data_IF_656400242278
#
_entry.id   IF_656400242278
#
_cell.length_a   1.000
_cell.length_b   1.000
_cell.length_c   1.000
_cell.angle_alpha   90.00
_cell.angle_beta   90.00
_cell.angle_gamma   90.00
#
_symmetry.space_group_name_H-M   'P 1'
#
loop_
_entity.id
_entity.type
_entity.pdbx_description
1 polymer ?
#
# COMPACT_ATOMS: atom_id res chain seq x y z
N UNK A 1 18.18 -38.72 -35.24
CA UNK A 1 17.60 -37.54 -35.55
C UNK A 1 18.29 -36.59 -35.45
N UNK A 2 19.20 -35.91 -35.59
CA UNK A 2 19.99 -34.63 -35.37
C UNK A 2 18.98 -33.51 -34.66
N UNK A 3 18.84 -33.49 -33.67
CA UNK A 3 18.17 -32.40 -33.01
C UNK A 3 19.14 -30.87 -32.91
N UNK A 4 18.63 -30.13 -33.88
CA UNK A 4 19.30 -28.86 -33.95
C UNK A 4 19.98 -27.97 -32.94
N UNK A 5 21.30 -27.98 -32.64
CA UNK A 5 22.44 -27.38 -31.53
C UNK A 5 21.50 -26.23 -31.15
N UNK A 6 21.42 -26.23 -29.95
CA UNK A 6 20.89 -24.96 -28.87
C UNK A 6 21.67 -24.29 -29.54
N UNK A 7 20.62 -22.72 -30.43
CA UNK A 7 20.83 -21.65 -30.88
C UNK A 7 22.11 -20.48 -29.08
N UNK A 8 22.92 -19.64 -29.22
CA UNK A 8 23.84 -19.25 -28.70
C UNK A 8 22.89 -18.49 -27.62
N UNK A 9 21.58 -18.13 -28.11
CA UNK A 9 20.53 -17.37 -27.46
C UNK A 9 20.01 -18.40 -25.90
N UNK A 10 19.64 -19.68 -26.16
CA UNK A 10 19.45 -20.76 -25.40
C UNK A 10 20.50 -21.36 -24.61
N UNK A 11 21.73 -20.60 -25.19
CA UNK A 11 22.93 -21.84 -24.17
C UNK A 11 23.90 -20.06 -23.48
N UNK A 12 23.58 -19.51 -23.59
CA UNK A 12 24.11 -18.26 -23.59
C UNK A 12 26.25 -18.56 -23.42
N UNK A 13 26.77 -18.11 -22.42
CA UNK A 13 28.04 -17.99 -22.68
C UNK A 13 28.63 -19.19 -22.08
N UNK A 14 27.66 -20.04 -21.09
CA UNK A 14 27.85 -21.03 -20.54
C UNK A 14 28.43 -20.44 -19.11
N UNK A 15 28.39 -21.59 -18.09
CA UNK A 15 28.87 -21.48 -16.63
C UNK A 15 27.61 -21.19 -15.31
N UNK A 16 27.85 -20.87 -14.90
CA UNK A 16 27.26 -20.23 -13.70
C UNK A 16 25.82 -19.19 -13.92
N UNK A 17 26.56 -18.02 -14.36
CA UNK A 17 25.61 -17.19 -15.04
C UNK A 17 25.73 -16.91 -16.48
N UNK A 18 25.19 -17.94 -17.38
CA UNK A 18 25.40 -17.93 -18.81
C UNK A 18 25.22 -16.87 -19.63
N UNK A 19 23.68 -15.80 -19.00
CA UNK A 19 23.09 -15.13 -19.77
C UNK A 19 23.62 -13.16 -18.82
N UNK A 20 24.81 -13.72 -17.76
CA UNK A 20 25.52 -12.59 -16.88
C UNK A 20 24.38 -12.20 -16.24
N UNK A 21 25.50 -10.85 -15.19
CA UNK A 21 24.33 -10.49 -14.53
C UNK A 21 22.70 -10.11 -14.86
N UNK A 22 22.63 -9.34 -15.88
CA UNK A 22 20.89 -9.07 -16.55
C UNK A 22 20.65 -10.05 -16.63
N UNK A 23 20.48 -11.32 -16.86
CA UNK A 23 19.81 -11.93 -16.92
C UNK A 23 19.32 -13.09 -15.57
N UNK A 24 20.46 -12.75 -14.41
CA UNK A 24 20.30 -13.13 -13.08
C UNK A 24 18.96 -12.18 -12.49
N UNK A 25 18.93 -10.76 -12.90
CA UNK A 25 18.05 -9.63 -12.52
C UNK A 25 16.60 -9.92 -13.18
N UNK A 26 16.82 -10.00 -14.60
CA UNK A 26 15.65 -10.28 -15.23
C UNK A 26 14.63 -11.40 -14.90
N UNK A 27 15.60 -12.43 -14.78
CA UNK A 27 15.14 -14.00 -14.10
C UNK A 27 14.63 -13.83 -12.30
N UNK A 28 15.00 -12.91 -11.48
CA UNK A 28 14.81 -12.24 -10.28
C UNK A 28 13.62 -11.39 -10.33
N UNK A 29 13.27 -10.67 -11.32
CA UNK A 29 11.66 -9.82 -10.97
C UNK A 29 10.69 -10.95 -11.89
N UNK A 30 11.03 -12.32 -12.55
CA UNK A 30 9.42 -12.95 -13.25
C UNK A 30 9.39 -13.75 -11.90
N UNK A 31 10.70 -14.60 -10.68
CA UNK A 31 10.59 -15.23 -10.12
C UNK A 31 10.60 -14.57 -8.67
N UNK A 32 10.35 -13.07 -8.66
CA UNK A 32 9.53 -12.29 -7.52
C UNK A 32 7.93 -12.93 -7.62
N UNK A 33 6.93 -13.14 -8.60
CA UNK A 33 5.86 -13.99 -8.46
C UNK A 33 5.89 -15.20 -7.44
N UNK A 34 7.27 -15.94 -7.41
CA UNK A 34 6.76 -17.00 -6.06
C UNK A 34 6.52 -16.69 -4.94
N UNK A 35 6.79 -15.55 -4.19
CA UNK A 35 7.30 -14.94 -3.03
C UNK A 35 5.27 -13.98 -2.91
N UNK A 36 4.93 -14.46 -3.86
CA UNK A 36 3.81 -13.27 -3.61
C UNK A 36 3.08 -13.90 -2.88
N UNK A 37 2.23 -13.55 -1.55
CA UNK A 37 1.13 -14.23 -1.07
C UNK A 37 1.32 -13.87 0.54
N UNK A 38 2.54 -13.66 1.18
CA UNK A 38 2.41 -13.41 2.39
C UNK A 38 1.44 -11.75 2.87
N UNK A 39 0.97 -11.59 2.16
CA UNK A 39 0.33 -10.15 2.00
C UNK A 39 -1.39 -10.85 2.83
N UNK A 40 -1.47 -11.99 1.90
CA UNK A 40 -3.11 -12.69 2.58
C UNK A 40 -3.00 -12.99 3.97
N UNK A 41 -1.87 -13.56 4.72
CA UNK A 41 -1.80 -13.72 6.43
C UNK A 41 -2.22 -12.22 6.84
N UNK A 42 -1.84 -11.03 6.51
CA UNK A 42 -2.47 -9.51 7.43
C UNK A 42 -3.95 -9.60 6.58
N UNK A 43 -4.44 -9.80 5.89
CA UNK A 43 -6.38 -10.13 5.56
C UNK A 43 -6.88 -10.93 6.75
N UNK A 44 -6.47 -11.75 7.45
CA UNK A 44 -6.87 -12.83 8.26
C UNK A 44 -6.12 -12.04 9.38
N UNK A 45 -6.06 -10.95 9.69
CA UNK A 45 -5.74 -10.34 10.94
C UNK A 45 -6.86 -10.74 12.06
N UNK A 46 -8.03 -10.56 11.94
CA UNK A 46 -9.33 -10.05 12.36
C UNK A 46 -9.69 -11.97 12.97
N UNK A 47 -9.14 -12.80 12.65
CA UNK A 47 -9.54 -14.10 12.90
C UNK A 47 -8.27 -14.14 14.07
N UNK A 48 -7.62 -13.66 14.56
CA UNK A 48 -6.08 -14.03 14.71
C UNK A 48 -5.83 -13.57 16.29
N UNK A 49 -5.83 -14.77 17.30
CA UNK A 49 -4.98 -14.47 18.55
C UNK A 49 -4.03 -13.55 19.02
N UNK A 50 -4.16 -12.41 19.18
CA UNK A 50 -2.81 -11.42 19.13
C UNK A 50 -2.26 -10.96 18.03
N UNK A 51 -3.27 -10.22 17.43
CA UNK A 51 -2.93 -9.99 15.65
C UNK A 51 -1.31 -9.74 15.69
N UNK A 52 -1.08 -8.28 16.70
CA UNK A 52 -0.28 -7.49 16.97
C UNK A 52 1.15 -8.18 16.37
N UNK A 53 1.46 -9.67 17.13
CA UNK A 53 2.70 -10.55 17.26
C UNK A 53 2.31 -11.67 16.28
N UNK A 54 1.46 -12.17 16.39
CA UNK A 54 1.06 -13.28 15.62
C UNK A 54 1.50 -13.02 14.20
N UNK A 55 1.01 -11.72 13.60
CA UNK A 55 0.81 -11.46 11.80
C UNK A 55 2.21 -10.95 11.21
N UNK A 56 3.04 -10.88 12.38
CA UNK A 56 4.57 -10.11 11.96
C UNK A 56 5.35 -11.74 11.54
N UNK A 57 5.06 -12.63 12.95
CA UNK A 57 5.90 -13.73 13.04
C UNK A 57 5.30 -14.51 11.72
N UNK A 58 4.10 -14.43 11.71
CA UNK A 58 3.75 -15.77 10.35
C UNK A 58 4.27 -15.52 9.09
N UNK A 59 4.47 -14.10 8.76
CA UNK A 59 5.05 -13.43 7.61
C UNK A 59 6.52 -13.57 7.33
N UNK A 60 7.53 -13.13 8.61
CA UNK A 60 8.26 -13.29 8.23
C UNK A 60 9.10 -14.93 8.74
N UNK A 61 8.16 -15.56 9.15
CA UNK A 61 8.39 -17.28 9.27
C UNK A 61 8.56 -17.63 7.90
N UNK A 62 7.13 -17.85 7.13
CA UNK A 62 6.92 -18.13 6.18
C UNK A 62 7.45 -17.82 5.09
N UNK A 63 7.67 -16.73 4.74
CA UNK A 63 8.81 -16.07 3.55
C UNK A 63 10.22 -16.62 4.05
N UNK A 64 10.76 -17.05 5.21
CA UNK A 64 11.89 -17.66 5.53
C UNK A 64 11.75 -19.07 4.44
N UNK A 65 10.84 -19.81 5.16
CA UNK A 65 10.94 -20.89 5.01
C UNK A 65 10.47 -21.33 3.39
N UNK A 66 9.29 -20.59 2.98
CA UNK A 66 9.80 -20.38 1.25
C UNK A 66 10.90 -20.47 1.04
N UNK A 67 11.86 -19.42 1.41
CA UNK A 67 13.04 -18.88 0.80
C UNK A 67 13.97 -19.93 0.35
N UNK A 68 14.07 -20.63 1.78
CA UNK A 68 15.07 -21.81 2.02
C UNK A 68 14.59 -22.89 1.05
N UNK A 69 13.44 -23.14 1.06
CA UNK A 69 12.44 -24.51 -0.11
C UNK A 69 12.91 -23.86 -1.46
N UNK A 70 12.68 -22.39 -1.72
CA UNK A 70 12.75 -22.02 -3.56
C UNK A 70 14.22 -22.11 -4.07
N UNK A 71 15.30 -21.96 -3.08
CA UNK A 71 16.86 -21.93 -2.97
C UNK A 71 16.60 -23.66 -3.16
N UNK A 72 16.53 -24.28 -2.39
CA UNK A 72 17.19 -25.67 -2.38
C UNK A 72 16.30 -26.47 -3.71
N UNK A 73 15.24 -26.02 -4.13
CA UNK A 73 14.98 -26.32 -5.23
C UNK A 73 15.20 -26.36 -6.53
N UNK A 74 15.77 -25.05 -6.64
CA UNK A 74 16.69 -24.30 -7.72
C UNK A 74 17.53 -24.90 -7.88
N UNK A 75 18.59 -25.13 -6.71
CA UNK A 75 19.95 -25.67 -6.28
C UNK A 75 19.85 -26.94 -7.31
N UNK A 76 19.46 -27.55 -6.41
CA UNK A 76 18.84 -28.89 -6.40
C UNK A 76 17.85 -29.51 -8.11
N UNK A 77 17.45 -28.86 -8.59
CA UNK A 77 17.06 -28.77 -10.16
C UNK A 77 17.79 -28.43 -11.19
N UNK A 78 18.93 -27.15 -11.01
CA UNK A 78 19.70 -27.04 -11.50
C UNK A 78 21.10 -28.08 -11.94
N UNK A 79 21.37 -28.69 -10.82
CA UNK A 79 22.16 -29.82 -10.47
C UNK A 79 21.71 -31.03 -11.42
N UNK A 80 20.71 -31.45 -11.69
CA UNK A 80 19.94 -32.58 -11.58
C UNK A 80 19.82 -32.32 -13.02
N UNK A 81 19.68 -31.22 -13.64
CA UNK A 81 19.86 -31.34 -15.59
C UNK A 81 20.07 -30.00 -16.17
N UNK A 82 20.66 -30.19 -17.23
CA UNK A 82 21.33 -28.50 -17.29
C UNK A 82 19.81 -27.53 -18.01
N UNK A 83 20.47 -25.89 -18.13
CA UNK A 83 19.21 -25.21 -17.18
C UNK A 83 18.28 -25.10 -19.10
N UNK A 84 19.24 -25.46 -19.95
CA UNK A 84 18.71 -25.41 -21.35
C UNK A 84 17.94 -26.52 -21.88
N UNK A 85 17.56 -27.37 -21.25
CA UNK A 85 16.63 -28.67 -21.16
C UNK A 85 15.62 -28.94 -20.00
N UNK A 86 15.30 -27.68 -19.41
CA UNK A 86 14.48 -27.70 -18.43
C UNK A 86 13.01 -27.19 -19.34
N UNK A 87 12.17 -28.32 -19.42
CA UNK A 87 10.55 -28.27 -19.54
C UNK A 87 9.95 -26.85 -19.21
N UNK A 88 9.39 -25.55 -19.94
CA UNK A 88 8.91 -24.50 -19.40
C UNK A 88 7.67 -24.91 -18.58
N UNK A 89 6.35 -26.10 -18.82
CA UNK A 89 5.14 -26.45 -18.15
C UNK A 89 5.88 -27.55 -16.90
N UNK A 90 6.65 -28.01 -16.62
CA UNK A 90 6.38 -29.76 -15.64
C UNK A 90 7.93 -29.55 -15.57
N UNK A 91 8.72 -28.65 -15.12
CA UNK A 91 9.99 -28.82 -14.63
C UNK A 91 10.85 -29.99 -13.98
N UNK A 92 9.44 -29.96 -13.02
CA UNK A 92 10.23 -31.41 -12.06
C UNK A 92 9.78 -32.43 -12.36
N UNK A 93 8.96 -32.90 -12.67
CA UNK A 93 8.55 -34.25 -13.56
C UNK A 93 9.65 -34.44 -14.59
N UNK A 94 9.38 -33.70 -15.51
CA UNK A 94 10.29 -33.59 -16.57
C UNK A 94 12.34 -34.27 -15.99
N UNK A 95 12.34 -33.54 -15.07
CA UNK A 95 14.34 -33.77 -14.85
C UNK A 95 14.47 -35.22 -13.66
N UNK A 96 13.47 -35.39 -12.94
CA UNK A 96 12.91 -36.52 -12.65
C UNK A 96 13.22 -37.65 -13.48
N UNK A 97 12.27 -38.04 -14.50
CA UNK A 97 11.88 -38.58 -15.72
C UNK A 97 13.73 -38.54 -16.40
N UNK A 98 14.18 -37.43 -16.69
CA UNK A 98 15.56 -37.56 -17.19
C UNK A 98 16.48 -37.98 -16.51
N UNK A 99 16.49 -38.12 -14.89
CA UNK A 99 17.30 -38.84 -14.81
C UNK A 99 17.35 -40.23 -14.18
N UNK A 100 15.95 -40.84 -14.90
CA UNK A 100 15.38 -42.15 -14.95
C UNK A 100 14.81 -42.64 -13.73
N UNK A 101 14.13 -41.80 -12.92
CA UNK A 101 13.19 -42.19 -11.61
C UNK A 101 12.66 -41.86 -11.63
N UNK A 102 11.53 -42.83 -12.22
CA UNK A 102 9.79 -43.06 -12.41
C UNK A 102 9.31 -42.86 -11.51
N UNK A 103 9.24 -43.64 -10.51
CA UNK A 103 8.45 -43.43 -9.41
C UNK A 103 8.48 -41.77 -8.17
N UNK A 104 9.61 -41.16 -8.77
CA UNK A 104 9.52 -39.97 -8.15
C UNK A 104 9.11 -39.21 -9.36
N UNK A 105 8.98 -39.15 -10.54
CA UNK A 105 8.48 -38.63 -11.54
C UNK A 105 6.71 -38.58 -11.32
N UNK A 106 6.15 -39.51 -10.43
CA UNK A 106 4.60 -39.55 -10.53
C UNK A 106 3.88 -38.83 -9.00
N UNK A 107 5.38 -38.74 -8.32
CA UNK A 107 4.99 -38.55 -6.88
C UNK A 107 4.98 -36.92 -6.89
N UNK A 108 5.72 -36.74 -7.20
CA UNK A 108 5.74 -35.45 -7.75
C UNK A 108 4.88 -34.26 -8.76
N UNK A 109 4.67 -34.98 -9.42
CA UNK A 109 3.25 -34.82 -10.30
C UNK A 109 2.37 -35.28 -9.36
N UNK A 110 1.70 -35.83 -8.81
CA UNK A 110 0.62 -36.09 -7.93
C UNK A 110 0.92 -34.39 -6.74
N UNK A 111 1.63 -34.51 -6.28
CA UNK A 111 2.33 -33.16 -5.22
C UNK A 111 1.97 -32.09 -5.94
N UNK A 112 2.31 -31.54 -6.96
CA UNK A 112 1.98 -30.68 -7.62
C UNK A 112 0.77 -29.97 -8.19
N UNK A 113 -0.14 -31.35 -8.55
CA UNK A 113 -1.43 -31.03 -8.99
C UNK A 113 -2.05 -30.58 -7.46
N UNK A 114 -2.05 -31.40 -6.45
CA UNK A 114 -2.32 -31.44 -5.17
C UNK A 114 -2.13 -29.38 -4.74
N UNK A 115 -0.64 -29.46 -4.48
CA UNK A 115 -0.22 -28.49 -4.37
C UNK A 115 -0.53 -26.62 -4.94
N UNK A 116 -0.73 -27.40 -6.38
CA UNK A 116 -1.54 -26.08 -7.66
C UNK A 116 -3.65 -25.88 -6.74
N UNK A 117 -3.65 -27.23 -6.62
CA UNK A 117 -5.13 -26.64 -6.61
C UNK A 117 -5.14 -26.36 -5.35
N UNK A 118 -4.52 -26.33 -3.94
CA UNK A 118 -4.13 -25.32 -2.90
C UNK A 118 -4.06 -24.40 -2.64
N UNK A 119 -3.25 -23.77 -3.66
CA UNK A 119 -2.36 -22.55 -3.79
C UNK A 119 -3.83 -21.81 -4.55
N UNK A 120 -4.71 -22.04 -5.59
CA UNK A 120 -5.81 -21.60 -6.09
C UNK A 120 -7.08 -21.22 -4.71
N UNK A 121 -7.16 -22.39 -4.15
CA UNK A 121 -8.14 -22.00 -3.02
C UNK A 121 -7.21 -21.00 -1.72
N UNK A 122 -5.98 -21.21 -1.63
CA UNK A 122 -5.70 -20.01 -1.08
C UNK A 122 -5.77 -18.77 -1.51
N UNK A 123 -5.56 -18.46 -2.59
CA UNK A 123 -5.72 -17.32 -3.33
C UNK A 123 -7.07 -16.90 -3.67
N UNK A 124 -7.85 -17.61 -3.62
CA UNK A 124 -9.45 -17.26 -3.91
C UNK A 124 -9.72 -16.91 -2.49
N UNK A 125 -9.53 -17.24 -1.27
CA UNK A 125 -10.10 -16.95 -0.34
C UNK A 125 -10.00 -15.23 -0.25
N UNK A 126 -9.16 -14.64 0.08
CA UNK A 126 -8.98 -13.32 0.30
C UNK A 126 -9.74 -12.33 -0.38
N UNK A 127 -9.83 -12.64 -1.94
CA UNK A 127 -10.29 -12.08 -2.95
C UNK A 127 -11.70 -11.73 -2.86
N UNK A 128 -12.65 -12.70 -2.35
CA UNK A 128 -13.92 -11.82 -1.87
C UNK A 128 -14.48 -10.82 -0.46
N UNK A 129 -13.23 -11.12 0.02
CA UNK A 129 -13.03 -9.73 1.34
C UNK A 129 -12.49 -8.48 1.38
N UNK A 130 -11.81 -8.26 0.10
CA UNK A 130 -11.26 -7.00 -0.56
C UNK A 130 -12.06 -6.75 -1.08
N UNK A 131 -12.73 -7.04 -1.65
CA UNK A 131 -14.17 -6.42 -3.08
C UNK A 131 -15.04 -6.80 -1.68
N UNK A 132 -15.41 -7.25 -0.90
CA UNK A 132 -16.66 -6.83 0.34
C UNK A 132 -16.13 -5.41 0.86
N UNK A 133 -15.10 -5.77 1.17
CA UNK A 133 -14.50 -4.18 1.96
C UNK A 133 -14.69 -3.12 1.22
N UNK A 134 -13.97 -2.85 -0.07
CA UNK A 134 -14.22 -2.03 -1.06
C UNK A 134 -15.56 -1.63 -1.86
N UNK A 135 -16.72 -2.99 -1.69
CA UNK A 135 -18.20 -2.08 -1.97
C UNK A 135 -18.80 -1.82 -1.32
N UNK A 136 -18.63 -1.84 0.74
CA UNK A 136 -19.01 -1.49 1.80
C UNK A 136 -18.85 -0.01 1.89
N UNK A 137 -17.18 0.38 1.29
CA UNK A 137 -16.41 1.99 1.58
C UNK A 137 -17.37 2.61 0.54
N UNK A 138 -17.86 2.04 -0.80
CA UNK A 138 -18.64 2.59 -1.60
C UNK A 138 -17.42 2.61 -3.00
N UNK A 139 -17.00 2.08 -2.85
CA UNK A 139 -15.62 2.22 -4.18
C UNK A 139 -15.83 2.07 -4.76
N UNK A 140 -16.27 0.73 -4.60
CA UNK A 140 -17.12 -0.79 -5.99
C UNK A 140 -18.54 -0.41 -5.74
N UNK A 141 -18.95 -1.48 -7.17
CA UNK A 141 -20.74 -1.41 -6.97
C UNK A 141 -20.91 -2.10 -5.83
N UNK A 142 -21.96 -1.29 -4.95
CA UNK A 142 -22.58 -1.88 -3.73
C UNK A 142 -23.50 -3.02 -3.43
N UNK A 143 -23.74 -3.49 -4.91
CA UNK A 143 -24.02 -4.96 -5.35
C UNK A 143 -23.12 -6.20 -4.38
N UNK A 144 -21.90 -5.90 -4.41
CA UNK A 144 -20.80 -6.62 -4.18
C UNK A 144 -20.51 -6.80 -3.03
N UNK A 145 -21.54 -5.96 -2.26
CA UNK A 145 -21.17 -5.56 -0.31
C UNK A 145 -22.30 -6.15 0.10
N UNK A 146 -23.15 -7.28 -0.70
CA UNK A 146 -24.99 -7.79 -0.16
C UNK A 146 -24.04 -9.26 0.39
N UNK A 147 -24.45 -9.41 1.84
CA UNK A 147 -24.00 -10.67 2.38
C UNK A 147 -24.92 -11.90 2.16
N UNK A 148 -24.92 -12.92 1.84
CA UNK A 148 -25.97 -14.36 1.93
C UNK A 148 -26.47 -14.21 3.47
N UNK A 149 -28.09 -14.51 3.46
CA UNK A 149 -28.37 -14.76 4.46
C UNK A 149 -28.02 -16.14 5.48
N UNK A 150 -27.68 -17.33 4.17
CA UNK A 150 -27.47 -18.90 4.73
C UNK A 150 -26.30 -19.00 5.21
N UNK A 151 -25.32 -18.53 3.89
CA UNK A 151 -23.59 -19.22 4.06
C UNK A 151 -23.55 -17.91 4.80
N UNK A 152 -23.65 -16.94 5.29
CA UNK A 152 -22.83 -15.30 5.73
C UNK A 152 -21.48 -15.05 5.04
N UNK A 153 -21.46 -15.12 3.84
CA UNK A 153 -20.44 -14.94 3.15
C UNK A 153 -21.13 -14.24 1.37
N UNK A 154 -19.83 -13.40 1.12
CA UNK A 154 -20.71 -12.06 0.12
C UNK A 154 -20.65 -12.82 -1.18
N UNK A 155 -21.54 -13.69 -1.17
CA UNK A 155 -21.69 -14.94 -2.64
C UNK A 155 -21.40 -13.70 -4.24
N UNK A 156 -22.30 -12.02 -3.84
CA UNK A 156 -22.44 -11.85 -5.23
C UNK A 156 -20.46 -11.18 -5.52
N UNK A 157 -19.76 -11.14 -4.63
CA UNK A 157 -18.33 -11.00 -4.77
C UNK A 157 -17.13 -11.83 -4.71
N UNK A 158 -18.05 -13.48 -4.76
CA UNK A 158 -17.06 -14.66 -4.80
C UNK A 158 -17.32 -15.00 -6.21
N UNK A 159 -18.88 -14.92 -6.79
CA UNK A 159 -18.80 -15.57 -8.14
C UNK A 159 -18.45 -14.48 -8.91
N UNK A 160 -18.22 -13.15 -9.23
CA UNK A 160 -18.02 -12.10 -9.86
C UNK A 160 -16.51 -12.10 -10.60
N UNK A 161 -15.39 -12.08 -9.24
CA UNK A 161 -14.45 -12.63 -9.09
C UNK A 161 -14.24 -13.60 -9.22
N UNK A 162 -14.46 -15.15 -9.05
CA UNK A 162 -14.53 -16.32 -9.81
C UNK A 162 -14.29 -16.22 -11.28
N UNK A 163 -15.63 -15.59 -11.85
CA UNK A 163 -16.32 -15.28 -13.51
C UNK A 163 -15.17 -14.83 -14.24
N UNK A 164 -14.47 -13.40 -13.51
CA UNK A 164 -13.57 -12.45 -13.83
C UNK A 164 -12.12 -13.54 -13.78
N UNK A 165 -11.93 -14.22 -12.80
CA UNK A 165 -10.30 -15.06 -13.03
C UNK A 165 -10.57 -16.12 -14.30
N UNK A 166 -11.62 -16.31 -14.06
CA UNK A 166 -12.14 -17.23 -15.12
C UNK A 166 -11.73 -17.30 -16.76
N UNK A 167 -12.36 -15.87 -16.86
CA UNK A 167 -12.08 -15.18 -18.22
C UNK A 167 -10.45 -14.95 -18.52
N UNK A 168 -9.94 -14.10 -17.38
CA UNK A 168 -8.60 -13.96 -17.46
C UNK A 168 -7.50 -15.34 -17.80
N UNK A 169 -7.89 -16.66 -17.21
CA UNK A 169 -7.09 -17.58 -17.59
C UNK A 169 -7.56 -18.15 -18.65
N UNK A 170 -8.63 -17.54 -19.29
CA UNK A 170 -8.90 -18.04 -20.59
C UNK A 170 -8.38 -17.00 -21.79
N UNK A 171 -8.07 -15.90 -21.58
CA UNK A 171 -7.66 -15.16 -22.69
C UNK A 171 -6.33 -14.96 -22.50
N UNK A 172 -6.03 -15.25 -21.75
CA UNK A 172 -4.27 -14.88 -21.28
C UNK A 172 -2.94 -15.79 -21.40
N UNK A 173 -2.13 -15.90 -21.64
CA UNK A 173 -0.91 -16.69 -21.24
C UNK A 173 -0.96 -16.59 -19.96
N UNK A 174 -0.21 -17.36 -19.30
CA UNK A 174 0.56 -17.66 -17.78
C UNK A 174 1.66 -16.64 -17.90
N UNK A 175 2.56 -16.79 -18.17
CA UNK A 175 3.66 -15.69 -18.45
C UNK A 175 3.12 -14.40 -18.33
N UNK A 176 1.85 -14.08 -19.35
CA UNK A 176 1.42 -12.52 -19.14
C UNK A 176 0.38 -11.85 -17.91
N UNK A 177 -0.06 -13.04 -17.06
CA UNK A 177 -0.84 -13.02 -16.20
C UNK A 177 -0.06 -12.68 -15.08
N UNK A 178 1.15 -13.42 -15.10
CA UNK A 178 2.12 -13.63 -14.25
C UNK A 178 3.12 -12.15 -14.10
N UNK A 179 3.74 -11.83 -15.35
CA UNK A 179 3.96 -10.57 -15.25
C UNK A 179 3.01 -8.94 -14.77
N UNK A 180 1.93 -9.52 -15.01
CA UNK A 180 0.49 -8.22 -14.44
C UNK A 180 0.79 -8.16 -13.50
N UNK A 181 0.83 -9.75 -12.83
CA UNK A 181 0.49 -9.83 -11.56
C UNK A 181 1.51 -9.04 -10.65
N UNK A 182 2.69 -9.37 -10.86
CA UNK A 182 4.24 -8.80 -10.72
C UNK A 182 4.28 -7.33 -10.50
N UNK A 183 4.01 -6.78 -11.73
CA UNK A 183 4.50 -5.11 -11.81
C UNK A 183 2.91 -4.26 -10.86
N UNK A 184 1.92 -5.03 -10.70
CA UNK A 184 0.72 -4.40 -9.48
C UNK A 184 1.03 -4.98 -8.31
N UNK A 185 1.64 -5.86 -7.55
CA UNK A 185 2.07 -6.27 -6.24
C UNK A 185 3.54 -5.38 -6.23
N UNK A 186 4.45 -5.27 -6.98
CA UNK A 186 5.87 -4.35 -6.99
C UNK A 186 5.22 -3.15 -6.57
N UNK A 187 4.01 -2.31 -7.36
CA UNK A 187 3.71 -0.40 -6.81
C UNK A 187 3.26 -1.17 -5.73
N UNK A 188 2.24 -1.69 -5.50
CA UNK A 188 0.96 -1.81 -4.23
C UNK A 188 2.75 -1.99 -2.98
N UNK A 189 3.92 -2.63 -3.11
CA UNK A 189 4.07 -2.95 -2.26
C UNK A 189 5.44 -1.26 -2.21
N UNK A 190 5.77 -0.61 -2.97
CA UNK A 190 6.35 0.65 -3.35
C UNK A 190 5.35 1.62 -2.59
N UNK A 191 4.59 1.64 -2.84
CA UNK A 191 2.73 2.51 -1.75
C UNK A 191 3.08 2.37 -0.31
N UNK A 192 3.06 0.73 -0.06
CA UNK A 192 3.31 0.53 1.41
C UNK A 192 4.35 1.16 2.09
N UNK A 193 5.21 1.15 0.79
CA UNK A 193 7.41 1.53 1.58
C UNK A 193 7.13 2.89 1.99
N UNK A 194 6.46 3.67 1.17
CA UNK A 194 6.30 5.12 0.75
C UNK A 194 4.70 5.72 2.28
N UNK A 195 4.04 4.58 2.13
CA UNK A 195 3.49 5.23 2.87
C UNK A 195 3.98 4.76 4.74
N UNK A 196 4.52 4.13 4.51
CA UNK A 196 5.04 3.48 5.99
C UNK A 196 6.48 4.82 6.31
N UNK A 197 7.30 5.40 5.22
CA UNK A 197 7.67 6.28 5.39
C UNK A 197 7.22 7.70 5.92
N UNK A 198 5.65 8.36 5.55
CA UNK A 198 5.13 9.48 5.48
C UNK A 198 4.50 9.17 6.81
N UNK A 199 4.00 8.01 7.40
CA UNK A 199 2.89 8.08 8.53
C UNK A 199 4.10 8.33 9.46
N UNK A 200 5.15 7.84 9.44
CA UNK A 200 6.02 7.78 10.47
C UNK A 200 6.63 9.03 11.19
N UNK A 201 6.34 10.33 10.68
CA UNK A 201 6.74 11.72 10.31
C UNK A 201 5.81 12.79 10.93
N UNK A 202 4.45 11.88 9.76
CA UNK A 202 3.16 12.75 10.89
C UNK A 202 2.60 12.97 11.90
N UNK A 203 2.40 13.75 12.65
CA UNK A 203 1.85 13.75 14.02
C UNK A 203 0.53 12.92 13.76
N UNK A 204 0.47 12.29 15.71
CA UNK A 204 -0.91 11.36 15.60
C UNK A 204 -1.81 12.67 15.26
N UNK A 205 -2.50 11.75 14.59
CA UNK A 205 -4.70 12.15 14.43
C UNK A 205 -4.97 11.65 15.46
N UNK A 206 -5.38 11.68 16.46
CA UNK A 206 -5.88 11.61 17.41
C UNK A 206 -7.62 10.44 16.75
N UNK A 207 -7.49 9.29 16.63
CA UNK A 207 -8.99 8.30 16.16
C UNK A 207 -9.40 8.33 17.18
N UNK A 208 -10.37 8.51 17.53
CA UNK A 208 -11.07 8.20 18.74
C UNK A 208 -11.57 6.49 18.86
N UNK A 209 -11.61 5.98 17.72
CA UNK A 209 -11.77 4.42 17.56
C UNK A 209 -10.75 3.73 18.62
N UNK A 210 -9.51 3.76 18.71
CA UNK A 210 -8.29 3.15 19.20
C UNK A 210 -8.83 2.96 20.62
N UNK A 211 -9.23 3.59 21.41
CA UNK A 211 -9.55 4.35 22.76
C UNK A 211 -10.71 3.09 23.38
N UNK A 212 -11.20 2.50 22.65
CA UNK A 212 -12.26 1.21 22.80
C UNK A 212 -12.07 -0.16 23.08
N UNK A 213 -11.03 -0.50 22.69
CA UNK A 213 -10.12 -1.69 22.50
C UNK A 213 -9.17 -2.15 23.89
N UNK A 214 -8.58 -1.00 24.07
CA UNK A 214 -7.32 -1.15 25.18
C UNK A 214 -7.54 -0.39 26.81
N UNK A 215 -8.82 0.16 26.82
CA UNK A 215 -9.68 -0.38 28.11
C UNK A 215 -9.56 -1.47 28.81
N UNK A 216 -9.60 -2.44 28.57
CA UNK A 216 -9.78 -3.45 28.95
C UNK A 216 -8.54 -4.27 29.42
N UNK A 217 -7.28 -4.01 28.81
CA UNK A 217 -6.27 -4.85 29.39
C UNK A 217 -5.10 -3.74 30.49
N UNK A 218 -5.51 -2.73 30.19
CA UNK A 218 -4.93 -1.35 31.19
C UNK A 218 -5.09 -1.67 32.48
N UNK A 219 -6.25 -1.68 32.80
CA UNK A 219 -7.02 -1.54 34.16
C UNK A 219 -6.61 -1.87 35.59
N UNK A 220 -5.54 -2.52 35.78
CA UNK A 220 -5.01 -3.43 36.63
C UNK A 220 -3.78 -2.79 37.33
N UNK A 221 -2.76 -2.13 36.24
CA UNK A 221 -1.29 -1.56 36.66
C UNK A 221 -0.64 -0.34 36.47
N UNK A 222 -1.76 0.76 37.13
CA UNK A 222 -0.83 2.33 37.23
C UNK A 222 -2.19 3.11 37.78
N UNK A 223 -2.69 2.68 39.28
CA UNK A 223 -2.60 3.90 40.55
C UNK A 223 -1.53 4.63 40.37
N UNK A 224 -1.34 5.75 40.78
CA UNK A 224 -0.09 6.99 40.84
C UNK A 224 0.90 7.15 39.57
N UNK A 225 0.40 7.94 38.76
CA UNK A 225 0.81 9.23 38.67
C UNK A 225 -0.01 10.10 37.46
N UNK A 226 -0.20 11.50 38.73
CA UNK A 226 -0.95 12.10 38.03
C UNK A 226 0.27 13.18 36.81
N UNK A 227 -0.06 13.14 35.51
CA UNK A 227 0.79 14.28 34.78
C UNK A 227 0.11 15.75 33.90
N UNK A 228 0.21 16.61 33.71
CA UNK A 228 -0.75 17.33 33.61
C UNK A 228 -1.47 17.66 32.34
N UNK A 229 -2.79 17.85 32.22
CA UNK A 229 -3.05 18.63 30.87
C UNK A 229 -2.13 20.04 30.15
N UNK A 230 -1.76 20.17 29.08
CA UNK A 230 -1.28 20.23 28.74
C UNK A 230 -1.81 21.11 27.17
N UNK A 231 -2.03 22.20 27.40
CA UNK A 231 -2.75 23.20 26.27
C UNK A 231 -2.48 22.89 24.70
N UNK A 232 -3.34 22.94 23.86
CA UNK A 232 -3.38 23.74 23.18
C UNK A 232 -2.91 24.97 22.43
N UNK A 233 -1.56 25.45 22.50
CA UNK A 233 -0.89 25.99 21.59
C UNK A 233 -1.43 27.11 20.90
N UNK A 234 -1.91 28.21 20.64
CA UNK A 234 -2.39 28.39 18.88
C UNK A 234 -1.19 28.92 18.00
N UNK A 235 -0.89 28.60 17.03
CA UNK A 235 -0.73 29.28 15.93
C UNK A 235 0.98 29.93 15.92
N UNK A 236 1.85 29.35 15.52
CA UNK A 236 3.39 30.29 14.81
C UNK A 236 3.37 29.48 13.55
N UNK A 237 2.80 30.70 13.05
CA UNK A 237 3.23 30.44 11.34
C UNK A 237 4.72 30.35 11.02
N UNK A 238 5.07 29.49 11.11
CA UNK A 238 6.74 29.14 11.10
C UNK A 238 7.11 29.55 9.00
N UNK A 239 7.68 30.43 8.89
CA UNK A 239 7.90 30.69 7.62
C UNK A 239 8.78 29.53 6.80
N UNK A 240 8.85 28.91 5.82
CA UNK A 240 9.15 28.06 4.96
C UNK A 240 10.83 28.42 5.28
N UNK A 241 11.98 28.22 5.83
CA UNK A 241 13.27 28.35 5.46
C UNK A 241 13.83 26.99 5.48
N UNK A 242 15.00 26.93 4.90
CA UNK A 242 16.24 25.57 4.54
C UNK A 242 16.84 25.31 5.53
N UNK A 243 17.11 26.31 6.56
CA UNK A 243 17.59 25.92 7.38
C UNK A 243 17.01 24.90 8.58
N UNK A 244 15.54 25.30 8.64
CA UNK A 244 14.81 24.70 9.45
C UNK A 244 14.04 23.21 9.46
N UNK A 245 14.67 22.98 7.37
CA UNK A 245 14.55 21.93 7.08
C UNK A 245 15.52 20.88 7.52
N UNK A 246 16.93 21.31 7.60
CA UNK A 246 18.13 20.73 7.60
C UNK A 246 18.51 20.37 9.37
N UNK A 247 17.69 21.46 10.21
CA UNK A 247 18.23 20.97 11.41
C UNK A 247 16.81 21.52 12.20
N UNK A 248 15.64 20.30 12.72
CA UNK A 248 14.53 20.88 13.11
C UNK A 248 14.84 21.05 14.60
N UNK A 249 14.82 22.52 15.15
CA UNK A 249 15.08 21.89 16.91
C UNK A 249 13.98 21.72 17.99
N UNK A 250 12.32 21.49 17.05
CA UNK A 250 11.51 20.60 17.75
C UNK A 250 11.42 19.53 17.86
N UNK A 251 11.25 18.92 18.73
CA UNK A 251 11.64 17.13 19.13
C UNK A 251 9.84 16.45 19.19
N UNK A 252 9.24 16.53 18.74
CA UNK A 252 7.48 16.42 18.25
C UNK A 252 7.22 16.67 16.44
N UNK A 253 7.26 15.64 15.96
CA UNK A 253 6.50 15.96 14.80
C UNK A 253 5.44 17.20 14.95
N UNK A 254 5.91 18.37 14.31
CA UNK A 254 4.65 18.97 13.73
C UNK A 254 4.13 19.00 12.23
N UNK A 255 2.80 19.58 11.71
CA UNK A 255 2.14 19.46 11.05
C UNK A 255 3.27 20.20 9.43
N UNK A 256 3.93 20.98 9.93
CA UNK A 256 5.34 21.30 8.61
C UNK A 256 6.34 20.09 8.56
N UNK A 257 6.82 19.41 9.65
CA UNK A 257 7.62 18.11 9.59
C UNK A 257 6.70 17.28 8.49
N UNK A 258 5.65 17.07 9.03
CA UNK A 258 4.65 15.81 8.47
C UNK A 258 4.70 16.46 6.89
N UNK A 259 4.05 17.60 6.66
CA UNK A 259 4.20 18.37 5.18
C UNK A 259 5.70 18.25 4.56
N UNK A 260 6.45 18.57 4.77
CA UNK A 260 8.25 18.60 4.51
C UNK A 260 8.77 16.92 4.25
N UNK A 261 8.17 15.75 5.22
CA UNK A 261 8.22 14.12 4.95
C UNK A 261 7.75 14.18 3.51
N UNK A 262 6.36 14.57 3.38
CA UNK A 262 5.58 13.97 2.39
C UNK A 262 5.85 14.37 1.03
N UNK A 263 6.29 15.87 0.86
CA UNK A 263 6.85 16.73 -0.23
C UNK A 263 8.22 15.75 -0.82
N UNK A 264 9.18 15.17 0.61
CA UNK A 264 10.88 15.18 0.22
C UNK A 264 9.96 13.18 0.11
N UNK A 265 9.06 12.46 0.43
CA UNK A 265 9.00 11.12 -0.11
C UNK A 265 8.42 11.90 -1.99
N UNK A 266 7.47 12.03 -2.09
CA UNK A 266 6.80 12.52 -3.61
C UNK A 266 8.22 12.56 -4.34
N UNK A 267 9.01 13.45 -4.04
CA UNK A 267 10.43 13.66 -4.88
C UNK A 267 11.31 12.93 -4.68
N UNK A 268 11.22 11.96 -3.85
CA UNK A 268 12.38 10.91 -3.54
C UNK A 268 11.71 10.18 -4.77
N UNK A 269 10.43 9.20 -4.53
CA UNK A 269 9.55 8.52 -5.90
C UNK A 269 9.57 8.52 -6.91
N UNK A 270 9.70 9.97 -7.24
CA UNK A 270 10.27 10.65 -8.59
C UNK A 270 11.64 10.65 -9.04
N UNK A 271 12.37 10.77 -8.27
CA UNK A 271 14.17 10.43 -8.36
C UNK A 271 14.29 8.87 -8.81
N UNK A 272 13.30 8.52 -8.17
CA UNK A 272 13.91 6.58 -8.15
C UNK A 272 13.00 6.11 -9.19
N UNK A 273 11.77 6.85 -9.68
CA UNK A 273 11.49 6.55 -11.04
C UNK A 273 11.81 6.90 -12.11
N UNK A 274 12.89 8.15 -12.07
CA UNK A 274 13.75 8.66 -13.36
C UNK A 274 14.66 8.14 -13.56
N UNK A 275 15.57 7.87 -12.35
CA UNK A 275 16.91 7.11 -11.78
C UNK A 275 16.55 5.77 -12.82
N UNK A 276 15.47 4.66 -12.51
CA UNK A 276 15.33 3.00 -12.89
C UNK A 276 14.69 3.41 -14.22
N UNK A 277 14.46 4.45 -14.89
CA UNK A 277 13.82 4.32 -16.15
C UNK A 277 15.03 4.96 -17.09
N UNK A 278 15.88 5.92 -16.40
CA UNK A 278 17.63 5.94 -17.13
C UNK A 278 18.36 4.53 -16.84
N UNK A 279 18.62 4.03 -16.01
CA UNK A 279 19.16 3.27 -15.73
C UNK A 279 18.97 1.82 -17.21
N UNK A 280 17.85 2.03 -17.24
CA UNK A 280 17.31 0.75 -18.51
C UNK A 280 17.08 1.34 -19.92
N UNK A 281 16.85 2.18 -19.80
CA UNK A 281 16.69 3.18 -21.19
C UNK A 281 18.13 3.95 -21.57
N UNK A 282 18.90 3.92 -20.85
CA UNK A 282 19.83 5.28 -21.22
C UNK A 282 21.19 5.15 -21.76
N UNK A 283 21.12 3.52 -21.68
CA UNK A 283 22.69 3.20 -21.97
C UNK A 283 23.81 3.30 -21.00
N UNK A 284 25.13 2.91 -21.85
CA UNK A 284 26.32 3.44 -21.09
C UNK A 284 27.37 4.30 -21.31
N UNK A 285 26.14 5.29 -22.45
CA UNK A 285 27.06 6.20 -22.88
C UNK A 285 27.40 7.40 -21.31
N UNK A 286 28.41 8.37 -21.62
CA UNK A 286 29.01 8.77 -20.44
C UNK A 286 28.04 9.91 -19.55
N UNK A 287 27.35 10.79 -20.66
CA UNK A 287 26.39 11.18 -20.38
C UNK A 287 25.17 10.87 -19.40
N UNK A 288 24.59 9.46 -19.77
CA UNK A 288 23.58 8.83 -18.77
C UNK A 288 24.39 8.54 -17.51
N UNK A 289 25.79 8.03 -17.25
CA UNK A 289 26.80 7.54 -16.05
C UNK A 289 26.59 9.01 -15.37
N UNK A 290 26.93 10.08 -15.80
CA UNK A 290 26.84 11.23 -15.07
C UNK A 290 25.18 12.32 -14.33
N UNK A 291 24.62 11.26 -15.12
CA UNK A 291 22.63 11.66 -14.91
C UNK A 291 22.34 10.62 -13.90
N UNK A 292 22.75 9.79 -13.82
CA UNK A 292 22.52 8.52 -12.92
C UNK A 292 23.11 8.97 -11.82
N UNK A 293 24.36 9.39 -11.73
CA UNK A 293 25.32 9.91 -10.39
C UNK A 293 24.51 10.85 -10.28
N UNK A 294 23.96 11.60 -10.61
CA UNK A 294 23.46 12.79 -10.10
C UNK A 294 22.29 12.43 -9.17
N UNK A 295 21.69 12.12 -10.28
CA UNK A 295 20.02 11.49 -9.76
C UNK A 295 20.15 10.23 -8.11
N UNK A 296 21.26 9.70 -8.19
CA UNK A 296 21.69 8.90 -7.12
C UNK A 296 21.98 9.80 -5.59
N UNK A 297 22.85 10.80 -6.03
CA UNK A 297 23.00 11.48 -5.11
C UNK A 297 22.29 12.23 -4.39
N UNK A 298 20.87 12.88 -5.39
CA UNK A 298 20.23 13.42 -4.94
C UNK A 298 18.96 12.58 -4.02
N UNK A 299 18.78 11.51 -4.27
CA UNK A 299 18.26 10.79 -3.51
C UNK A 299 18.65 10.44 -2.15
N UNK A 300 20.22 10.16 -2.14
CA UNK A 300 20.91 10.44 -0.65
C UNK A 300 20.98 11.27 0.09
N UNK A 301 20.85 12.22 -0.84
CA UNK A 301 20.49 14.08 0.23
C UNK A 301 18.92 13.51 0.63
N UNK A 302 18.01 13.47 0.12
CA UNK A 302 16.47 13.92 0.48
C UNK A 302 16.52 12.35 1.58
N UNK A 303 17.29 11.20 1.35
CA UNK A 303 17.05 10.37 2.49
C UNK A 303 17.65 10.65 3.64
N UNK A 304 18.48 11.48 3.74
CA UNK A 304 19.54 12.10 4.74
C UNK A 304 18.33 13.11 5.59
N UNK A 305 18.05 13.90 4.98
CA UNK A 305 17.28 15.19 5.11
C UNK A 305 15.73 14.37 5.47
N UNK A 306 15.16 13.39 5.22
CA UNK A 306 14.29 12.41 6.04
C UNK A 306 14.82 11.91 7.22
N UNK A 307 15.72 11.56 7.72
CA UNK A 307 16.41 10.69 8.59
C UNK A 307 16.80 11.37 10.06
N UNK A 308 16.94 13.16 9.58
CA UNK A 308 16.98 14.04 10.35
C UNK A 308 15.48 14.55 10.71
N UNK A 309 14.28 14.26 10.01
CA UNK A 309 13.40 14.78 10.63
C UNK A 309 12.62 13.79 12.22
N UNK A 310 11.65 14.43 13.01
CA UNK A 310 11.86 14.15 14.38
C UNK A 310 10.47 13.02 14.09
N UNK A 311 10.89 11.52 14.64
CA UNK A 311 10.23 10.16 14.41
C UNK A 311 9.04 10.58 15.09
N UNK A 312 8.06 10.15 14.96
CA UNK A 312 6.76 9.93 16.17
C UNK A 312 7.21 8.71 16.99
N UNK A 313 7.01 9.05 18.58
CA UNK A 313 7.75 8.08 20.00
C UNK A 313 6.56 6.99 19.84
N UNK A 314 5.80 6.78 18.83
CA UNK A 314 4.56 5.91 19.33
C UNK A 314 5.29 4.13 19.46
N UNK A 315 4.13 3.58 20.55
CA UNK A 315 4.59 2.57 20.89
C UNK A 315 3.66 1.72 20.02
N UNK A 316 4.91 0.84 18.54
CA UNK A 316 3.62 0.49 17.68
C UNK A 316 4.33 -1.11 17.92
N UNK A 317 3.62 -2.39 18.06
CA UNK A 317 3.72 -3.73 18.70
C UNK A 317 5.13 -3.86 17.85
N UNK A 318 5.31 -3.57 16.53
CA UNK A 318 5.84 -3.93 15.52
C UNK A 318 6.57 -2.92 14.41
N UNK A 319 7.88 -2.54 14.60
CA UNK A 319 8.69 -1.48 14.43
C UNK A 319 9.93 -1.99 12.94
N UNK A 320 9.65 -1.17 11.72
CA UNK A 320 10.71 -1.26 11.25
C UNK A 320 11.87 -1.05 11.36
N UNK A 321 13.19 -1.67 11.36
CA UNK A 321 14.26 -1.23 11.65
C UNK A 321 14.80 -0.38 10.70
N UNK A 322 16.00 0.85 11.04
CA UNK A 322 16.50 1.11 9.99
C UNK A 322 15.32 1.99 9.34
N UNK A 323 14.55 2.85 9.99
CA UNK A 323 14.35 4.02 9.05
C UNK A 323 15.18 5.13 8.84
N UNK A 324 15.30 6.14 7.78
CA UNK A 324 14.41 5.82 6.48
C UNK A 324 14.81 4.59 5.59
N UNK A 325 16.00 3.93 5.66
CA UNK A 325 16.70 3.35 4.93
C UNK A 325 16.13 2.01 4.10
N UNK A 326 15.02 1.12 4.95
CA UNK A 326 14.59 -0.06 4.39
C UNK A 326 13.54 0.38 3.29
N UNK A 327 12.35 1.39 3.98
CA UNK A 327 11.39 1.58 2.97
C UNK A 327 11.75 2.18 1.65
N UNK A 328 13.14 3.42 1.45
CA UNK A 328 13.44 3.47 0.31
C UNK A 328 14.47 2.79 -0.47
N UNK A 329 15.15 1.83 0.16
CA UNK A 329 15.91 0.63 -0.55
C UNK A 329 14.60 -0.37 -0.99
N UNK A 330 13.33 -0.21 -0.90
CA UNK A 330 12.47 -1.53 -0.91
C UNK A 330 11.87 -0.71 -2.28
N UNK A 331 11.62 0.71 -2.34
CA UNK A 331 10.92 1.54 -3.49
C UNK A 331 11.61 1.34 -4.60
N UNK A 332 13.15 1.45 -4.56
CA UNK A 332 13.96 1.55 -5.18
C UNK A 332 14.21 0.24 -6.14
N UNK A 333 14.12 -0.93 -4.81
CA UNK A 333 14.41 -2.16 -5.57
C UNK A 333 13.07 -2.51 -6.41
N UNK A 334 11.68 -2.31 -5.76
CA UNK A 334 10.48 -2.62 -6.69
C UNK A 334 10.68 -2.08 -7.81
N UNK A 335 11.02 -0.51 -8.00
CA UNK A 335 10.16 -0.29 -9.17
C UNK A 335 11.79 -0.46 -10.11
N UNK A 336 13.01 -0.71 -9.85
CA UNK A 336 13.66 -1.18 -10.67
C UNK A 336 13.32 -2.66 -11.21
N UNK A 337 13.01 -3.51 -10.61
CA UNK A 337 12.06 -4.89 -10.59
C UNK A 337 11.16 -4.31 -12.02
N UNK A 338 10.17 -3.34 -11.68
CA UNK A 338 9.30 -2.80 -12.52
C UNK A 338 9.83 -2.55 -13.80
N UNK A 339 10.77 -1.85 -14.10
CA UNK A 339 11.04 -1.77 -15.11
C UNK A 339 11.98 -2.38 -16.04
N UNK A 340 12.05 -4.23 -15.82
CA UNK A 340 12.74 -4.97 -16.45
C UNK A 340 11.74 -5.90 -16.78
N UNK A 341 10.40 -5.65 -16.55
CA UNK A 341 9.31 -6.15 -17.20
C UNK A 341 9.00 -5.69 -18.74
N UNK A 342 8.82 -6.42 -19.48
CA UNK A 342 8.25 -6.35 -20.59
C UNK A 342 7.21 -5.23 -21.44
N UNK A 343 7.24 -4.92 -22.59
CA UNK A 343 6.50 -3.14 -22.98
C UNK A 343 5.49 -3.77 -22.83
N UNK A 344 4.89 -5.62 -23.41
CA UNK A 344 3.36 -5.39 -23.53
C UNK A 344 2.68 -5.66 -22.05
N UNK A 345 3.47 -6.12 -20.63
CA UNK A 345 2.89 -5.44 -19.79
C UNK A 345 2.75 -4.71 -19.12
N UNK A 346 3.81 -3.37 -19.27
CA UNK A 346 3.22 -2.19 -19.16
C UNK A 346 1.68 -1.49 -19.90
N UNK A 347 1.81 -1.97 -21.31
CA UNK A 347 0.44 -1.42 -21.94
C UNK A 347 -0.24 -2.40 -21.04
N UNK A 348 -0.74 -3.71 -20.69
CA UNK A 348 -1.98 -4.25 -20.21
C UNK A 348 -2.12 -3.53 -18.88
N UNK A 349 -0.74 -3.54 -18.20
CA UNK A 349 -0.87 -2.54 -16.57
C UNK A 349 -2.19 -1.14 -16.82
N UNK A 350 -1.33 -0.43 -18.06
CA UNK A 350 -1.53 0.61 -18.22
C UNK A 350 -3.93 0.60 -18.79
N UNK A 351 -4.39 -0.34 -19.12
CA UNK A 351 -5.28 -0.54 -19.81
C UNK A 351 -6.10 -0.56 -18.16
N UNK A 352 -5.42 -1.88 -17.79
CA UNK A 352 -6.21 -2.26 -16.21
C UNK A 352 -6.18 -1.07 -15.34
N UNK A 353 -5.34 -0.42 -14.84
CA UNK A 353 -5.49 0.80 -14.46
C UNK A 353 -6.34 1.94 -14.89
N UNK A 354 -6.77 1.79 -15.98
CA UNK A 354 -7.49 3.33 -16.84
C UNK A 354 -9.06 2.47 -16.74
N UNK A 355 -9.44 1.04 -16.86
CA UNK A 355 -10.64 0.80 -16.16
C UNK A 355 -11.16 0.78 -14.69
N UNK A 356 -9.61 1.34 -13.63
CA UNK A 356 -10.17 0.96 -12.27
C UNK A 356 -10.18 2.32 -11.97
N UNK A 357 -9.47 3.18 -12.62
CA UNK A 357 -10.23 4.93 -12.92
C UNK A 357 -11.01 5.76 -12.85
N UNK A 358 -11.40 4.89 -14.33
CA UNK A 358 -12.77 4.80 -14.85
C UNK A 358 -14.22 4.93 -14.01
N UNK A 359 -13.78 3.53 -13.21
CA UNK A 359 -14.62 2.99 -12.23
C UNK A 359 -14.72 3.99 -10.66
N UNK A 360 -13.31 4.05 -10.90
CA UNK A 360 -13.32 4.69 -9.22
C UNK A 360 -14.09 6.29 -9.48
N UNK A 361 -13.50 7.19 -10.80
CA UNK A 361 -13.78 8.49 -11.21
C UNK A 361 -15.34 8.73 -11.67
N UNK A 362 -15.99 7.67 -12.08
CA UNK A 362 -17.24 7.56 -12.78
C UNK A 362 -18.47 6.73 -11.42
N UNK A 363 -18.10 6.14 -10.66
CA UNK A 363 -18.69 5.73 -9.47
C UNK A 363 -18.11 5.76 -7.96
N UNK A 364 -17.06 5.62 -7.61
CA UNK A 364 -16.61 5.22 -6.30
C UNK A 364 -16.47 7.18 -6.13
N UNK A 365 -15.83 7.77 -6.11
CA UNK A 365 -16.24 9.49 -6.17
C UNK A 365 -17.59 10.01 -5.44
N UNK A 366 -18.30 9.24 -6.17
CA UNK A 366 -19.72 9.70 -5.68
C UNK A 366 -20.53 8.79 -4.59
N UNK A 367 -19.77 7.61 -4.27
CA UNK A 367 -20.38 6.97 -3.44
C UNK A 367 -19.63 6.64 -2.24
N UNK A 368 -18.78 6.65 -2.49
CA UNK A 368 -17.56 6.79 -0.92
C UNK A 368 -18.00 7.57 0.11
N UNK A 369 -18.25 6.53 1.37
CA UNK A 369 -18.43 6.86 2.23
C UNK A 369 -17.82 7.63 3.34
N UNK A 370 -16.50 8.30 3.10
CA UNK A 370 -15.23 9.16 3.25
C UNK A 370 -15.33 10.07 2.58
N UNK A 371 -16.16 10.81 1.35
CA UNK A 371 -17.05 12.01 0.59
C UNK A 371 -17.82 12.20 1.03
N UNK A 372 -18.75 11.30 1.78
CA UNK A 372 -20.18 11.84 2.31
C UNK A 372 -19.85 12.22 3.61
N UNK A 373 -18.75 12.12 4.22
CA UNK A 373 -18.31 12.30 5.85
C UNK A 373 -17.72 13.41 5.52
N UNK A 374 -16.87 13.98 4.56
CA UNK A 374 -16.58 15.06 4.19
C UNK A 374 -17.36 16.38 4.12
N UNK A 375 -18.61 16.12 3.17
CA UNK A 375 -19.89 17.07 3.35
C UNK A 375 -20.24 16.94 4.59
N UNK A 376 -20.56 15.97 5.15
CA UNK A 376 -21.21 15.84 6.74
C UNK A 376 -20.49 16.88 7.35
N UNK A 377 -19.11 16.98 7.50
CA UNK A 377 -18.19 17.77 8.27
C UNK A 377 -18.18 19.38 7.81
N UNK A 378 -18.50 19.27 6.45
CA UNK A 378 -18.13 20.96 5.85
C UNK A 378 -19.80 21.64 6.35
N UNK A 379 -20.97 20.90 6.35
CA UNK A 379 -22.15 21.30 6.77
C UNK A 379 -22.55 21.61 7.97
N UNK A 380 -21.27 20.55 8.97
CA UNK A 380 -21.49 20.96 10.35
C UNK A 380 -20.03 22.41 10.76
N UNK A 381 -19.34 22.22 10.12
CA UNK A 381 -18.69 23.99 10.30
C UNK A 381 -19.45 24.77 9.61
N UNK A 382 -19.86 24.73 8.72
CA UNK A 382 -21.15 25.99 7.80
C UNK A 382 -22.13 26.02 8.95
N UNK A 383 -22.84 25.09 9.64
CA UNK A 383 -23.89 25.44 10.73
C UNK A 383 -23.11 26.19 12.46
N UNK A 384 -22.04 25.53 12.05
CA UNK A 384 -21.60 26.28 13.40
C UNK A 384 -21.39 27.75 13.11
N UNK A 385 -20.94 27.88 12.32
CA UNK A 385 -20.32 29.49 11.32
C UNK A 385 -22.18 29.96 11.22
N UNK A 386 -23.06 29.94 11.22
CA UNK A 386 -24.14 30.98 11.29
C UNK A 386 -24.11 31.71 12.75
N UNK A 387 -24.33 33.24 12.05
CA UNK A 387 -24.25 34.22 13.59
C UNK A 387 -26.15 34.03 13.79
N UNK A 388 -25.76 33.96 15.43
CA UNK A 388 -27.23 33.43 16.17
C UNK A 388 -27.77 34.45 15.91
N UNK A 389 -28.10 35.30 14.62
CA UNK A 389 -29.38 35.89 14.18
C UNK A 389 -30.24 35.15 13.15
N UNK A 390 -31.17 34.31 13.42
CA UNK A 390 -32.24 34.18 12.57
C UNK A 390 -32.91 32.55 12.78
N UNK A 391 -32.59 32.33 14.23
CA UNK A 391 -33.55 31.09 14.97
C UNK A 391 -34.40 31.45 16.23
N UNK A 392 -35.59 32.72 15.72
CA UNK A 392 -36.43 32.61 16.40
C UNK A 392 -37.54 33.52 15.98
N UNK A 393 -38.20 33.33 14.57
CA UNK A 393 -39.74 34.46 14.52
C UNK A 393 -40.57 33.03 13.76
N UNK A 394 -41.00 32.38 14.65
CA UNK A 394 -42.28 31.91 14.89
C UNK A 394 -42.48 31.75 16.12
N UNK A 395 -44.25 31.96 16.37
CA UNK A 395 -44.90 31.98 17.66
C UNK A 395 -44.58 33.17 18.69
N UNK A 396 -45.20 34.07 18.09
CA UNK A 396 -45.23 35.50 19.28
C UNK A 396 -46.72 35.52 19.46
N UNK A 397 -47.46 35.28 20.19
CA UNK A 397 -49.08 35.07 20.51
C UNK A 397 -48.72 36.77 20.88
N UNK A 398 -50.25 37.20 20.52
CA UNK A 398 -50.78 38.67 20.18
C UNK A 398 -50.54 40.06 21.20
N UNK A 399 -50.42 39.37 22.31
CA UNK A 399 -50.27 40.06 23.65
C UNK A 399 -49.37 40.91 24.09
N UNK A 400 -47.83 39.91 23.14
CA UNK A 400 -46.18 40.83 23.80
C UNK A 400 -46.04 41.47 22.70
N UNK A 401 -46.99 42.02 22.03
CA UNK A 401 -46.66 43.05 20.81
C UNK A 401 -46.92 44.63 21.38
N UNK A 402 -48.01 44.44 22.36
CA UNK A 402 -48.47 45.57 22.65
C UNK A 402 -48.12 46.31 24.15
N UNK A 403 -46.93 45.82 24.75
CA UNK A 403 -45.95 45.91 25.66
C UNK A 403 -44.50 46.58 25.23
N UNK A 404 -44.25 46.35 24.19
CA UNK A 404 -42.92 46.93 23.29
C UNK A 404 -43.52 48.09 22.24
N UNK A 405 -44.37 48.73 22.14
CA UNK A 405 -44.90 49.84 21.60
C UNK A 405 -44.98 51.25 22.34
N UNK A 406 -44.97 51.19 23.68
CA UNK A 406 -45.26 52.65 25.11
C UNK A 406 -44.44 52.16 25.81
N UNK A 407 -43.16 52.94 25.45
CA UNK A 407 -42.31 53.07 26.56
C UNK A 407 -40.39 54.00 26.12
N UNK A 408 -40.97 54.71 25.81
CA UNK A 408 -40.15 56.21 25.53
C UNK A 408 -40.08 57.03 25.48
N UNK A 409 -40.99 57.99 25.98
CA UNK A 409 -40.78 59.51 25.95
C UNK A 409 -41.58 60.51 26.87
N UNK A 410 -40.43 60.79 27.61
CA UNK A 410 -40.34 61.76 28.46
C UNK A 410 -39.35 62.27 28.82
N UNK A 411 -38.93 63.27 28.10
CA UNK A 411 -38.59 64.54 28.15
C UNK A 411 -38.38 65.20 29.20
N UNK A 412 -36.90 65.44 30.04
CA UNK A 412 -36.65 67.16 30.53
C UNK A 412 -35.34 67.62 30.13
N UNK A 413 -35.17 68.43 29.12
CA UNK A 413 -35.27 69.85 29.16
C UNK A 413 -33.93 70.44 29.95
N UNK A 414 -33.43 71.72 29.26
CA UNK A 414 -32.05 72.02 29.31
C UNK A 414 -32.95 73.69 29.60
N UNK A 415 -31.69 74.32 30.46
CA UNK A 415 -31.53 75.49 31.45
C UNK A 415 -32.58 76.41 30.36
N UNK A 416 -32.91 77.14 31.00
CA UNK A 416 -32.37 78.32 32.26
C UNK A 416 -32.90 79.92 31.49
N UNK A 417 -33.81 80.88 32.34
CA UNK A 417 -33.68 82.33 32.05
C UNK A 417 -32.92 83.07 32.71
N UNK A 418 -31.92 83.81 33.01
CA UNK A 418 -31.38 85.10 33.09
C UNK A 418 -30.07 85.45 32.96
#
# INVERSE_FOLDING_TARGET
>A
TTQPLPSKEILGEGGFMPFGFTGVLSGAATCFYAFVGFDCIATTGEEVKNPQRAIPIGIVSSLLICFVAYFGVSAALTMMMPYYMLDKNSPLPAAFKYVGWEGATYAVAVGSLCALSTSLLGAMFPMPRVLWAMADDGLLFKYMAGISERTKTPLAATITSGFLAAIMAFLFDLKDLVDLMSIGTLLAYTLVAACVLVLRYQPEQFSQTYHMENTQEEMEMSETISTPSMGILPGIEERFSFRTMLFPDITEPSNLSGFTVNICTSLLGLLILSFSLLAVLGGTAVWNVVTLSVLFSLCVILTFIIWRQPESKTKLSFKVPLLPFIPVVSMFVNVYLMMQLDRGTWIRFAIWMSIGLIIYFGYGIWHSTEAALAHSSMDEELSVYKPVCSLNRDNVTPEKEAFLCNGHGSQVDEDGDL
#
